data_IF_475816470099
#
_entry.id   IF_475816470099
#
_cell.length_a   1.000
_cell.length_b   1.000
_cell.length_c   1.000
_cell.angle_alpha   90.00
_cell.angle_beta   90.00
_cell.angle_gamma   90.00
#
_symmetry.space_group_name_H-M   'P 1'
#
loop_
_entity.id
_entity.type
_entity.pdbx_description
1 polymer ?
#
# COMPACT_ATOMS: atom_id res chain seq x y z
N UNK A 1 -1.26 -4.87 43.87
CA UNK A 1 -1.83 -3.65 43.05
C UNK A 1 -1.58 -4.46 41.49
N UNK A 2 -2.06 -4.82 40.63
CA UNK A 2 -2.28 -5.42 39.32
C UNK A 2 -2.37 -3.81 38.81
N UNK A 3 -1.45 -3.41 37.90
CA UNK A 3 -1.35 -2.40 37.44
C UNK A 3 -2.41 -2.89 35.90
N UNK A 4 -3.38 -1.89 35.62
CA UNK A 4 -4.27 -2.02 34.53
C UNK A 4 -4.03 -1.96 33.53
N UNK A 5 -2.90 -2.70 32.90
CA UNK A 5 -2.72 -3.44 31.90
C UNK A 5 -3.50 -2.30 30.12
N UNK A 6 -4.78 -2.77 30.66
CA UNK A 6 -6.15 -1.96 29.64
C UNK A 6 -6.01 -0.32 29.48
N UNK A 7 -5.03 0.00 30.66
CA UNK A 7 -4.78 1.46 30.06
C UNK A 7 -3.73 2.25 29.35
N UNK A 8 -2.51 1.71 29.74
CA UNK A 8 -1.31 1.63 29.12
C UNK A 8 -1.36 0.98 27.67
N UNK A 9 -2.05 0.20 26.97
CA UNK A 9 -2.18 -0.28 26.07
C UNK A 9 -3.24 0.29 24.50
N UNK A 10 -3.93 1.38 25.31
CA UNK A 10 -4.99 2.31 25.18
C UNK A 10 -4.15 3.89 24.97
N UNK A 11 -3.30 4.21 25.40
CA UNK A 11 -2.22 5.08 24.84
C UNK A 11 -1.77 5.21 23.62
N UNK A 12 -0.66 3.88 23.43
CA UNK A 12 -0.20 3.48 22.42
C UNK A 12 -0.93 3.58 20.90
N UNK A 13 -2.12 3.06 21.16
CA UNK A 13 -3.47 2.54 20.19
C UNK A 13 -3.78 4.36 19.88
N UNK A 14 -3.82 5.11 20.47
CA UNK A 14 -4.40 6.74 20.57
C UNK A 14 -3.11 7.41 19.83
N UNK A 15 -2.01 7.36 20.16
CA UNK A 15 -0.81 7.71 19.88
C UNK A 15 -0.58 7.26 18.23
N UNK A 16 -0.71 5.91 18.07
CA UNK A 16 -0.66 5.63 17.07
C UNK A 16 -1.99 6.25 15.73
N UNK A 17 -2.97 5.98 16.04
CA UNK A 17 -3.91 6.70 15.53
C UNK A 17 -3.53 8.15 15.18
N UNK A 18 -3.54 9.20 16.57
CA UNK A 18 -3.25 10.47 15.67
C UNK A 18 -1.92 10.18 15.02
N UNK A 19 -1.00 10.02 15.08
CA UNK A 19 0.59 9.93 13.66
C UNK A 19 -0.02 9.53 12.37
N UNK A 20 -0.84 8.51 12.62
CA UNK A 20 -1.45 8.01 11.18
C UNK A 20 -1.98 8.51 10.46
N UNK A 21 -3.14 9.48 10.95
CA UNK A 21 -3.72 10.80 10.55
C UNK A 21 -2.89 11.46 9.30
N UNK A 22 -1.75 11.73 9.55
CA UNK A 22 -0.73 12.39 9.10
C UNK A 22 -0.11 11.76 7.83
N UNK A 23 -0.33 10.06 7.75
CA UNK A 23 0.59 9.23 6.85
C UNK A 23 -0.24 8.86 5.84
N UNK A 24 -1.83 8.44 6.78
CA UNK A 24 -2.99 8.04 5.54
C UNK A 24 -3.32 9.53 4.63
N UNK A 25 -3.16 10.37 4.84
CA UNK A 25 -3.77 11.46 3.99
C UNK A 25 -2.59 12.04 2.92
N UNK A 26 -1.20 11.78 3.27
CA UNK A 26 0.17 11.84 2.32
C UNK A 26 0.07 10.53 1.61
N UNK A 27 -0.46 9.37 1.98
CA UNK A 27 -0.79 8.00 1.25
C UNK A 27 -1.65 8.06 0.22
N UNK A 28 -2.93 8.73 0.19
CA UNK A 28 -4.60 8.89 -0.19
C UNK A 28 -3.36 10.04 -1.12
N UNK A 29 -2.61 10.74 -0.90
CA UNK A 29 -2.63 12.13 -1.83
C UNK A 29 -1.35 11.68 -3.14
N UNK A 30 -0.26 11.04 -1.79
CA UNK A 30 0.34 10.27 -3.69
C UNK A 30 0.33 9.49 -4.46
N UNK A 31 -0.99 8.38 -4.01
CA UNK A 31 -2.02 7.76 -4.48
C UNK A 31 -2.60 8.18 -6.01
N UNK A 32 -3.93 9.09 -5.13
CA UNK A 32 -4.30 10.06 -6.29
C UNK A 32 -2.76 10.90 -7.34
N UNK A 33 -2.39 11.50 -6.67
CA UNK A 33 -0.89 12.26 -7.66
C UNK A 33 -0.14 11.17 -8.89
N UNK A 34 -0.30 10.18 -8.41
CA UNK A 34 0.03 9.17 -9.63
C UNK A 34 -0.75 8.78 -10.65
N UNK A 35 -1.72 9.07 -10.55
CA UNK A 35 -3.03 9.01 -11.99
C UNK A 35 -2.70 10.23 -12.83
N UNK A 36 -1.87 11.69 -12.04
CA UNK A 36 -1.59 12.81 -13.09
C UNK A 36 -0.03 12.44 -13.40
N UNK A 37 0.31 12.42 -12.79
CA UNK A 37 2.28 12.14 -12.87
C UNK A 37 2.93 10.99 -14.22
N UNK A 38 2.29 9.78 -13.77
CA UNK A 38 2.21 8.60 -14.71
C UNK A 38 1.75 8.84 -16.11
N UNK A 39 1.36 9.69 -16.60
CA UNK A 39 0.38 9.53 -17.56
C UNK A 39 -1.06 9.16 -17.39
N UNK A 40 -1.69 8.48 -16.52
CA UNK A 40 -2.58 7.32 -16.91
C UNK A 40 -3.82 8.22 -17.39
N UNK A 41 -4.06 9.30 -16.59
CA UNK A 41 -5.27 10.25 -17.14
C UNK A 41 -5.26 10.28 -18.61
N UNK A 42 -4.06 11.50 -19.25
CA UNK A 42 -3.64 11.70 -20.50
C UNK A 42 -3.54 10.39 -21.20
N UNK A 43 -3.58 9.18 -20.88
CA UNK A 43 -3.53 8.16 -21.23
C UNK A 43 -4.75 7.69 -21.85
N UNK A 44 -5.83 7.89 -21.18
CA UNK A 44 -7.29 7.41 -21.19
C UNK A 44 -8.04 8.38 -21.94
N UNK A 45 -7.27 9.64 -21.95
CA UNK A 45 -8.40 10.78 -22.52
C UNK A 45 -7.84 11.40 -23.88
N UNK A 46 -6.80 10.69 -24.14
CA UNK A 46 -5.96 10.75 -25.16
C UNK A 46 -6.80 10.53 -26.43
N UNK A 47 -7.01 11.94 -27.54
CA UNK A 47 -8.04 12.44 -28.78
C UNK A 47 -7.35 11.84 -29.93
N UNK A 48 -5.93 11.73 -30.01
CA UNK A 48 -4.79 11.20 -31.14
C UNK A 48 -5.72 10.01 -31.99
N UNK A 49 -5.99 10.47 -33.10
CA UNK A 49 -7.01 9.36 -33.78
C UNK A 49 -5.90 8.78 -34.68
N UNK A 50 -4.60 8.65 -34.21
CA UNK A 50 -3.61 8.34 -35.07
C UNK A 50 -3.28 6.93 -34.89
N UNK A 51 -3.21 6.71 -33.41
CA UNK A 51 -3.29 5.37 -32.69
C UNK A 51 -4.43 5.54 -31.67
N UNK A 52 -5.50 4.25 -31.17
CA UNK A 52 -6.69 4.73 -31.21
C UNK A 52 -5.99 3.34 -29.76
N UNK A 53 -6.22 4.22 -28.69
CA UNK A 53 -5.83 3.48 -27.22
C UNK A 53 -7.35 2.70 -26.78
N UNK A 54 -7.47 1.48 -26.10
CA UNK A 54 -8.56 0.84 -25.85
C UNK A 54 -8.67 1.57 -24.67
N UNK A 55 -9.62 2.17 -24.03
CA UNK A 55 -10.14 2.81 -22.84
C UNK A 55 -10.53 1.50 -21.96
N UNK A 56 -11.39 1.08 -22.53
CA UNK A 56 -12.00 -0.48 -21.32
C UNK A 56 -10.62 -1.34 -20.85
N UNK A 57 -9.51 -1.72 -22.23
CA UNK A 57 -8.45 -2.09 -21.43
C UNK A 57 -7.29 -1.41 -20.50
N UNK A 58 -7.10 -0.11 -20.60
CA UNK A 58 -6.31 0.53 -19.68
C UNK A 58 -6.58 0.43 -18.40
N UNK A 59 -8.39 0.73 -18.27
CA UNK A 59 -8.76 0.60 -17.07
C UNK A 59 -8.76 -0.55 -16.80
N UNK A 60 -8.78 -1.63 -17.26
CA UNK A 60 -9.18 -2.94 -16.35
C UNK A 60 -7.56 -3.35 -16.26
N UNK A 61 -6.52 -3.06 -17.07
CA UNK A 61 -5.44 -3.35 -16.55
C UNK A 61 -4.63 -2.71 -15.52
N UNK A 62 -5.20 -1.32 -15.27
CA UNK A 62 -4.96 -0.32 -14.10
C UNK A 62 -5.61 -1.03 -12.32
N UNK A 63 -6.62 -1.56 -12.95
CA UNK A 63 -7.85 -1.73 -11.48
C UNK A 63 -8.47 -3.19 -11.66
N UNK A 64 -8.48 -4.14 -12.81
CA UNK A 64 -9.34 -5.55 -12.86
C UNK A 64 -10.35 -5.24 -13.65
N UNK A 65 -11.15 -6.39 -13.64
CA UNK A 65 -11.98 -6.31 -14.44
C UNK A 65 -13.64 -5.65 -13.97
N UNK A 66 -13.75 -5.46 -13.23
CA UNK A 66 -14.68 -5.11 -11.97
C UNK A 66 -14.32 -3.60 -12.73
N UNK A 67 -13.22 -2.74 -13.04
CA UNK A 67 -13.12 -1.55 -13.41
C UNK A 67 -14.32 -0.92 -15.52
N UNK A 68 -14.62 -2.22 -15.63
CA UNK A 68 -14.87 -2.74 -16.99
C UNK A 68 -16.26 -2.08 -16.90
N UNK A 69 -16.08 -0.49 -18.24
CA UNK A 69 -16.87 0.25 -18.54
C UNK A 69 -18.21 -0.49 -18.65
N UNK A 70 -18.28 -1.72 -19.39
CA UNK A 70 -19.77 -2.23 -19.72
C UNK A 70 -20.45 -2.28 -18.51
N UNK A 71 -19.72 -2.80 -17.34
CA UNK A 71 -20.85 -2.84 -16.10
C UNK A 71 -21.54 -1.72 -15.21
N UNK A 72 -21.27 -0.45 -15.97
CA UNK A 72 -21.92 1.02 -15.70
C UNK A 72 -22.99 1.47 -17.12
N UNK A 73 -22.94 0.78 -18.29
CA UNK A 73 -24.09 1.17 -19.35
C UNK A 73 -25.29 1.47 -19.02
N UNK A 74 -25.57 0.64 -17.71
CA UNK A 74 -27.39 1.28 -17.91
C UNK A 74 -27.65 2.58 -17.14
N UNK A 75 -26.75 2.50 -15.59
CA UNK A 75 -26.46 3.63 -15.13
C UNK A 75 -26.02 4.80 -15.55
N UNK A 76 -24.81 4.84 -16.70
CA UNK A 76 -24.41 5.84 -17.13
C UNK A 76 -25.93 6.62 -18.28
N UNK A 77 -26.05 5.88 -18.91
CA UNK A 77 -27.25 6.45 -19.81
C UNK A 77 -28.31 7.11 -19.13
N UNK A 78 -28.84 6.33 -17.37
CA UNK A 78 -29.95 7.33 -16.93
C UNK A 78 -29.33 8.53 -16.19
N UNK A 79 -27.93 8.32 -15.60
CA UNK A 79 -27.49 9.96 -15.55
C UNK A 79 -27.07 10.60 -16.78
N UNK A 80 -27.21 10.09 -17.89
CA UNK A 80 -26.34 10.98 -18.93
C UNK A 80 -24.77 11.47 -18.64
N UNK A 81 -24.21 10.07 -18.76
CA UNK A 81 -22.71 10.43 -18.58
C UNK A 81 -22.37 9.55 -19.13
N UNK A 82 -20.74 8.95 -19.55
CA UNK A 82 -20.37 8.37 -20.21
C UNK A 82 -19.70 7.03 -19.03
N UNK A 83 -19.94 6.29 -19.63
CA UNK A 83 -19.58 4.17 -18.46
C UNK A 83 -18.11 4.80 -18.17
N UNK A 84 -17.36 5.50 -19.39
CA UNK A 84 -15.62 5.18 -18.58
C UNK A 84 -15.49 5.77 -17.15
N UNK A 85 -16.29 7.11 -16.92
CA UNK A 85 -16.00 8.06 -16.07
C UNK A 85 -16.80 7.71 -14.81
N UNK A 86 -18.19 6.77 -14.92
CA UNK A 86 -18.19 5.93 -13.94
C UNK A 86 -17.58 5.24 -13.51
N UNK A 87 -16.61 4.26 -13.98
CA UNK A 87 -15.67 3.44 -14.34
C UNK A 87 -14.42 4.43 -13.14
N UNK A 88 -14.10 5.16 -14.14
CA UNK A 88 -12.95 5.57 -13.61
C UNK A 88 -12.86 6.44 -11.81
N UNK A 89 -14.46 6.76 -11.92
CA UNK A 89 -14.45 6.99 -10.49
C UNK A 89 -14.65 5.74 -9.19
N UNK A 90 -15.28 4.78 -9.84
CA UNK A 90 -15.30 3.57 -9.04
C UNK A 90 -13.94 3.21 -8.77
N UNK A 91 -12.89 3.15 -9.89
CA UNK A 91 -11.67 2.41 -9.91
C UNK A 91 -10.63 2.87 -8.82
N UNK A 92 -11.13 4.88 -8.90
CA UNK A 92 -9.79 5.46 -8.10
C UNK A 92 -10.55 5.79 -6.76
N UNK A 93 -12.01 5.36 -6.22
CA UNK A 93 -12.20 5.48 -5.07
C UNK A 93 -11.74 3.64 -4.54
N UNK A 94 -11.92 2.70 -4.81
CA UNK A 94 -11.24 1.24 -4.84
C UNK A 94 -9.92 1.44 -4.36
N UNK A 95 -9.45 1.69 -5.25
CA UNK A 95 -7.62 1.80 -5.39
C UNK A 95 -7.16 2.56 -4.25
N UNK A 96 -7.65 3.80 -3.48
CA UNK A 96 -7.04 4.69 -2.44
C UNK A 96 -8.24 4.37 -1.14
N UNK A 97 -9.09 2.98 -1.45
CA UNK A 97 -9.42 3.08 0.23
C UNK A 97 -8.84 1.45 0.19
N UNK A 98 -8.01 0.84 -0.92
CA UNK A 98 -7.17 -0.47 -1.11
C UNK A 98 -5.86 -0.03 -0.66
N UNK A 99 -5.48 1.15 -0.77
CA UNK A 99 -3.69 1.21 -0.72
C UNK A 99 -4.03 1.99 0.96
N UNK A 100 -4.91 2.64 1.44
CA UNK A 100 -4.92 2.75 3.04
C UNK A 100 -5.14 1.98 3.65
N UNK A 101 -5.84 0.74 3.27
CA UNK A 101 -5.88 -0.33 3.71
C UNK A 101 -4.44 -1.43 4.64
N UNK A 102 -3.64 -1.08 2.94
CA UNK A 102 -2.06 -1.70 3.13
C UNK A 102 -1.06 -1.01 3.61
N UNK A 103 -1.66 0.42 4.13
CA UNK A 103 -0.83 1.16 5.18
C UNK A 103 -0.97 1.13 6.46
N UNK A 104 -2.59 0.59 6.77
CA UNK A 104 -2.80 0.73 7.55
C UNK A 104 -2.69 -0.17 8.35
N UNK A 105 -2.73 -1.27 7.88
CA UNK A 105 -2.07 -2.80 8.20
C UNK A 105 -1.27 -2.91 8.36
N UNK A 106 0.11 -2.27 7.60
CA UNK A 106 1.74 -2.50 7.18
C UNK A 106 1.92 -1.75 8.98
N UNK A 107 1.25 -0.13 9.44
CA UNK A 107 1.78 0.26 10.65
C UNK A 107 1.29 -0.27 11.39
N UNK A 108 0.03 -0.85 11.95
CA UNK A 108 -0.71 -1.48 12.72
C UNK A 108 -0.04 -2.80 13.18
N UNK A 109 0.62 -3.66 11.79
CA UNK A 109 1.24 -4.45 12.50
C UNK A 109 2.95 -4.31 13.07
N UNK A 110 3.48 -3.29 12.02
CA UNK A 110 4.75 -2.60 13.35
C UNK A 110 5.06 -2.15 14.38
N UNK A 111 3.64 -1.45 14.57
CA UNK A 111 3.28 -0.69 16.12
C UNK A 111 2.67 -2.11 17.50
N UNK A 112 2.07 -2.99 16.62
CA UNK A 112 1.39 -3.78 17.66
C UNK A 112 1.78 -5.39 17.50
N UNK A 113 1.93 -5.55 16.34
CA UNK A 113 2.23 -6.88 15.92
C UNK A 113 3.50 -7.41 17.31
N UNK A 114 3.33 -8.43 17.78
CA UNK A 114 4.53 -9.11 18.23
C UNK A 114 5.35 -10.17 17.07
N UNK A 115 5.80 -9.01 16.58
CA UNK A 115 6.97 -10.01 16.05
C UNK A 115 8.33 -10.26 16.81
N UNK A 116 8.09 -11.67 17.33
CA UNK A 116 9.05 -11.90 18.51
C UNK A 116 10.03 -11.44 18.50
N UNK A 117 10.98 -11.00 19.30
CA UNK A 117 12.24 -11.00 19.90
C UNK A 117 12.57 -12.53 18.76
N UNK A 118 12.97 -12.63 17.65
CA UNK A 118 13.94 -13.95 16.92
C UNK A 118 15.40 -13.84 17.91
N UNK A 119 15.31 -13.72 19.32
CA UNK A 119 16.59 -14.02 19.70
C UNK A 119 16.79 -15.45 20.07
N UNK A 120 16.79 -16.02 19.08
CA UNK A 120 16.92 -17.30 19.04
C UNK A 120 18.58 -17.77 18.87
N UNK A 121 19.22 -16.53 19.49
CA UNK A 121 21.10 -16.85 18.84
C UNK A 121 21.34 -17.39 20.37
N UNK A 122 21.45 -18.71 20.24
CA UNK A 122 22.51 -19.99 21.15
C UNK A 122 23.12 -19.23 22.11
N UNK A 123 22.90 -18.92 23.12
CA UNK A 123 24.21 -19.13 24.31
C UNK A 123 24.80 -20.55 24.14
N UNK A 124 25.58 -21.75 23.07
CA UNK A 124 26.22 -22.46 22.80
C UNK A 124 27.69 -22.05 23.96
N UNK A 125 27.84 -22.34 25.13
CA UNK A 125 29.13 -22.09 25.96
C UNK A 125 29.86 -24.08 25.88
N UNK A 126 29.93 -23.86 24.45
CA UNK A 126 31.49 -24.63 24.40
C UNK A 126 32.34 -24.41 23.15
N UNK A 127 33.41 -24.04 23.42
CA UNK A 127 35.10 -23.97 22.60
C UNK A 127 35.53 -24.98 21.22
N UNK A 128 35.99 -24.00 21.08
CA UNK A 128 36.95 -23.94 19.95
C UNK A 128 36.47 -24.74 18.40
N UNK A 129 36.48 -24.60 17.10
CA UNK A 129 37.97 -24.32 17.07
C UNK A 129 38.17 -23.64 15.80
N UNK A 130 39.42 -23.04 15.38
CA UNK A 130 39.53 -21.63 14.48
C UNK A 130 39.30 -22.18 12.72
N UNK A 131 39.55 -21.16 12.06
CA UNK A 131 39.69 -21.30 10.38
C UNK A 131 38.97 -21.21 9.39
N UNK A 132 37.74 -20.55 8.93
CA UNK A 132 37.96 -19.98 7.73
C UNK A 132 37.54 -18.82 7.49
N UNK A 133 38.27 -18.09 6.60
CA UNK A 133 38.20 -16.79 5.88
C UNK A 133 37.07 -17.16 4.72
N UNK A 134 35.73 -16.04 4.83
CA UNK A 134 34.75 -16.26 3.72
C UNK A 134 34.49 -14.65 3.76
N UNK A 135 35.01 -14.04 2.95
CA UNK A 135 34.74 -12.86 3.03
C UNK A 135 33.31 -12.49 2.52
N UNK A 136 32.26 -11.80 3.27
CA UNK A 136 30.47 -11.57 2.97
C UNK A 136 30.17 -10.58 2.95
N UNK A 137 31.02 -9.77 2.20
CA UNK A 137 30.36 -8.34 1.86
C UNK A 137 29.30 -8.33 1.16
N UNK A 138 28.41 -8.46 1.75
CA UNK A 138 26.98 -8.06 1.43
C UNK A 138 25.67 -9.04 1.74
N UNK A 139 25.11 -9.19 2.74
CA UNK A 139 23.80 -9.34 2.75
C UNK A 139 22.90 -8.79 2.56
N UNK A 140 21.93 -8.39 1.28
CA UNK A 140 20.70 -7.32 1.31
C UNK A 140 19.86 -7.37 2.63
N UNK A 141 19.90 -6.56 2.94
CA UNK A 141 18.92 -6.44 4.25
C UNK A 141 17.52 -6.09 3.56
N UNK A 142 16.69 -6.93 4.13
CA UNK A 142 15.18 -7.36 3.63
C UNK A 142 14.46 -6.08 3.48
N UNK A 143 13.55 -5.86 2.25
CA UNK A 143 13.39 -4.37 1.75
C UNK A 143 11.81 -4.53 2.69
N UNK A 144 11.60 -4.81 3.82
CA UNK A 144 10.62 -4.51 4.65
C UNK A 144 11.39 -4.34 6.34
N UNK A 145 12.46 -4.51 6.46
CA UNK A 145 13.40 -4.21 7.72
C UNK A 145 13.81 -1.97 6.99
N UNK A 146 13.65 -2.33 5.64
CA UNK A 146 13.79 -1.00 4.92
C UNK A 146 13.05 0.16 4.92
N UNK A 147 11.49 -0.47 5.18
CA UNK A 147 10.62 0.31 5.09
C UNK A 147 9.99 0.57 6.64
N UNK A 148 10.30 0.05 7.55
CA UNK A 148 10.26 0.47 9.00
C UNK A 148 11.11 1.10 9.63
N UNK A 149 12.47 1.85 8.57
CA UNK A 149 13.19 2.76 9.11
C UNK A 149 12.66 4.06 8.68
N UNK A 150 11.66 3.99 8.22
CA UNK A 150 11.03 5.62 7.76
C UNK A 150 11.46 6.68 6.97
N UNK A 151 10.18 7.22 6.31
CA UNK A 151 10.31 8.35 5.23
C UNK A 151 10.37 9.69 5.47
#
# INVERSE_FOLDING_TARGET
MSMDKSRTSNKEALDFVSKFNEIYFQTFTHHLSSFVQDGFLKDLFEKNLSVPKDKAQILIERFGETANPANFTSQAQAMNIQPTTLSLIFSIALYAASRSWDNFSHQFLCNFGDMGDDDDDDDDDSQNTEDYLMDASHLPLDEDDLLCQGF
#
